data_IF_453504222845
#
_entry.id   IF_453504222845
#
_cell.length_a   1.000
_cell.length_b   1.000
_cell.length_c   1.000
_cell.angle_alpha   90.00
_cell.angle_beta   90.00
_cell.angle_gamma   90.00
#
_symmetry.space_group_name_H-M   'P 1'
#
loop_
_entity.id
_entity.type
_entity.pdbx_description
1 polymer ?
#
# COMPACT_ATOMS: atom_id res chain seq x y z
N UNK A 1 -7.86 2.28 79.36
CA UNK A 1 -7.88 3.54 77.83
C UNK A 1 -6.48 3.65 77.43
N UNK A 2 -5.65 3.08 76.54
CA UNK A 2 -4.37 3.01 75.90
C UNK A 2 -3.84 4.52 75.33
N UNK A 3 -3.67 5.09 76.06
CA UNK A 3 -3.14 6.34 75.09
C UNK A 3 -2.18 6.20 73.31
N UNK A 4 -2.77 6.24 72.77
CA UNK A 4 -2.12 5.78 71.29
C UNK A 4 -1.38 7.20 70.98
N UNK A 5 -0.11 6.82 71.34
CA UNK A 5 1.32 8.20 70.95
C UNK A 5 0.82 8.79 70.17
N UNK A 6 0.70 10.51 70.08
CA UNK A 6 0.94 11.47 68.72
C UNK A 6 1.37 10.87 67.29
N UNK A 7 2.16 10.32 67.76
CA UNK A 7 3.48 9.75 66.59
C UNK A 7 2.25 9.11 65.51
N UNK A 8 1.82 8.16 65.76
CA UNK A 8 0.60 6.83 65.45
C UNK A 8 -0.17 7.41 64.88
N UNK A 9 -0.59 8.54 65.88
CA UNK A 9 -2.09 9.18 65.04
C UNK A 9 -1.45 10.19 63.59
N UNK A 10 -0.40 10.57 64.00
CA UNK A 10 -0.13 11.23 62.93
C UNK A 10 0.46 10.26 61.11
N UNK A 11 1.23 9.44 61.93
CA UNK A 11 1.45 7.93 60.33
C UNK A 11 0.34 7.55 60.25
N UNK A 12 -0.55 7.04 61.33
CA UNK A 12 -1.93 7.25 60.71
C UNK A 12 -2.87 7.47 59.45
N UNK A 13 -3.13 9.23 59.97
CA UNK A 13 -3.61 10.54 59.19
C UNK A 13 -2.68 10.27 57.48
N UNK A 14 -1.41 10.02 57.84
CA UNK A 14 -0.38 10.57 56.56
C UNK A 14 -0.77 9.13 55.73
N UNK A 15 -0.64 8.16 55.60
CA UNK A 15 -1.18 6.59 54.91
C UNK A 15 -2.83 7.32 54.72
N UNK A 16 -3.94 7.19 55.61
CA UNK A 16 -5.38 7.68 55.08
C UNK A 16 -5.33 8.68 54.13
N UNK A 17 -4.76 9.50 53.94
CA UNK A 17 -4.17 11.16 52.74
C UNK A 17 -4.04 10.81 51.85
N UNK A 18 -2.52 9.58 51.97
CA UNK A 18 -1.98 8.87 50.81
C UNK A 18 -2.85 7.58 50.28
N UNK A 19 -3.50 7.08 50.90
CA UNK A 19 -4.68 6.09 50.09
C UNK A 19 -5.99 6.94 49.27
N UNK A 20 -6.42 8.23 49.98
CA UNK A 20 -7.33 9.24 49.64
C UNK A 20 -6.51 9.84 48.49
N UNK A 21 -6.01 10.30 48.50
CA UNK A 21 -4.97 10.89 47.19
C UNK A 21 -5.00 9.85 46.09
N UNK A 22 -4.41 8.64 46.47
CA UNK A 22 -4.29 7.34 45.85
C UNK A 22 -5.16 6.98 44.75
N UNK A 23 -6.74 7.27 45.74
CA UNK A 23 -7.54 6.67 45.30
C UNK A 23 -8.56 8.09 44.32
N UNK A 24 -8.51 8.99 44.32
CA UNK A 24 -8.66 10.23 43.78
C UNK A 24 -8.34 10.28 42.54
N UNK A 25 -6.71 9.60 42.07
CA UNK A 25 -6.01 10.12 41.77
C UNK A 25 -6.65 9.05 40.54
N UNK A 26 -6.91 7.80 40.33
CA UNK A 26 -7.32 6.78 40.07
C UNK A 26 -8.61 7.26 39.61
N UNK A 27 -9.66 7.33 40.56
CA UNK A 27 -10.93 7.64 40.53
C UNK A 27 -11.05 9.20 38.89
N UNK A 28 -10.34 9.97 38.96
CA UNK A 28 -10.01 10.98 38.26
C UNK A 28 -9.02 10.91 37.06
N UNK A 29 -8.59 9.39 36.44
CA UNK A 29 -7.48 8.96 35.53
C UNK A 29 -8.12 9.80 34.43
N UNK A 30 -9.74 9.36 34.32
CA UNK A 30 -10.09 9.82 32.50
C UNK A 30 -9.94 11.72 32.13
N UNK A 31 -9.89 12.30 33.55
CA UNK A 31 -9.44 13.83 33.25
C UNK A 31 -8.07 13.76 33.51
N UNK A 32 -7.05 13.51 33.88
CA UNK A 32 -5.60 14.03 33.94
C UNK A 32 -4.96 12.88 33.18
N UNK A 33 -4.93 11.71 32.85
CA UNK A 33 -4.11 11.08 32.08
C UNK A 33 -4.08 11.21 30.69
N UNK A 34 -5.41 11.56 29.75
CA UNK A 34 -5.38 12.90 28.24
C UNK A 34 -4.60 13.33 28.33
N UNK A 35 -4.49 14.51 29.37
CA UNK A 35 -3.80 15.61 29.32
C UNK A 35 -1.63 15.19 29.69
N UNK A 36 -1.77 14.36 30.29
CA UNK A 36 -0.21 13.94 30.64
C UNK A 36 0.11 13.13 29.86
N UNK A 37 -0.80 12.34 28.78
CA UNK A 37 0.36 11.57 27.33
C UNK A 37 0.09 12.80 26.39
N UNK A 38 -0.73 13.82 26.56
CA UNK A 38 -0.87 15.05 25.53
C UNK A 38 0.79 15.48 25.17
N UNK A 39 1.90 15.14 26.18
CA UNK A 39 2.61 16.14 26.41
C UNK A 39 3.46 15.34 25.31
N UNK A 40 3.42 13.94 25.15
CA UNK A 40 4.14 13.29 24.54
C UNK A 40 3.29 12.79 22.94
N UNK A 41 2.51 13.61 22.96
CA UNK A 41 1.97 13.23 21.89
C UNK A 41 2.06 14.49 20.32
N UNK A 42 2.09 14.12 19.06
CA UNK A 42 2.06 14.92 18.25
C UNK A 42 1.36 16.41 18.57
N UNK A 43 1.19 17.86 17.65
CA UNK A 43 0.37 18.65 17.55
C UNK A 43 -0.89 18.57 17.15
N UNK A 44 -1.59 19.01 18.08
CA UNK A 44 -3.34 19.02 17.50
C UNK A 44 -3.82 17.19 17.33
N UNK A 45 -3.19 16.58 18.12
CA UNK A 45 -3.59 14.93 18.85
C UNK A 45 -4.02 14.58 19.43
N UNK A 46 -5.42 13.79 20.65
CA UNK A 46 -5.63 13.94 21.34
C UNK A 46 -6.16 12.14 21.59
N UNK A 47 -5.63 11.78 23.35
CA UNK A 47 -6.80 10.75 23.41
C UNK A 47 -7.71 10.88 24.29
N UNK A 48 -8.86 10.47 24.03
CA UNK A 48 -10.07 10.19 24.66
C UNK A 48 -10.49 8.87 25.09
N UNK A 49 -10.73 8.62 26.38
CA UNK A 49 -10.88 7.28 26.97
C UNK A 49 -12.60 7.77 27.08
N UNK A 50 -13.24 6.71 26.75
CA UNK A 50 -14.74 6.40 26.87
C UNK A 50 -14.99 5.08 27.97
N UNK A 51 -14.88 5.48 29.09
CA UNK A 51 -14.94 4.93 30.52
C UNK A 51 -14.04 5.15 31.59
N UNK A 52 -13.77 4.38 32.62
CA UNK A 52 -12.90 4.48 33.72
C UNK A 52 -12.37 3.11 33.41
N UNK A 53 -10.88 3.46 33.76
CA UNK A 53 -10.36 2.13 33.27
C UNK A 53 -10.59 1.31 34.78
N UNK A 54 -10.18 -0.38 34.98
CA UNK A 54 -10.72 -1.15 35.83
C UNK A 54 -9.62 -1.66 35.88
N UNK A 55 -9.05 -2.70 37.20
CA UNK A 55 -7.87 -3.75 37.28
C UNK A 55 -9.02 -5.16 37.20
N UNK A 56 -8.42 -5.79 36.44
CA UNK A 56 -9.04 -6.94 36.34
C UNK A 56 -8.14 -7.94 36.42
N UNK A 57 -8.14 -9.38 36.94
CA UNK A 57 -7.11 -10.60 37.10
C UNK A 57 -5.60 -9.58 36.35
N UNK A 58 -5.27 -9.14 37.67
CA UNK A 58 -3.79 -8.84 37.60
C UNK A 58 -3.48 -7.84 36.58
N UNK A 59 -4.09 -7.00 35.52
CA UNK A 59 -3.76 -6.39 34.51
C UNK A 59 -4.91 -5.27 34.66
N UNK A 60 -4.65 -3.80 33.44
CA UNK A 60 -5.52 -3.03 33.62
C UNK A 60 -6.38 -3.39 33.00
N UNK A 61 -7.42 -2.86 32.87
CA UNK A 61 -8.66 -3.00 31.38
C UNK A 61 -9.25 -2.01 31.34
N UNK A 62 -9.45 -1.47 29.91
CA UNK A 62 -9.64 0.25 29.16
C UNK A 62 -11.15 -0.21 28.43
N UNK A 63 -12.00 -0.09 28.66
CA UNK A 63 -13.41 -0.51 28.02
C UNK A 63 -12.79 -0.07 26.45
N UNK A 64 -13.14 1.11 26.34
CA UNK A 64 -12.32 1.61 24.70
C UNK A 64 -11.07 3.15 24.53
N UNK A 65 -10.57 3.15 24.01
CA UNK A 65 -9.63 4.53 23.90
C UNK A 65 -10.04 4.73 21.76
N UNK A 66 -9.51 6.29 22.13
CA UNK A 66 -9.88 6.91 20.98
C UNK A 66 -8.70 7.45 20.79
N UNK A 67 -8.13 7.83 19.70
CA UNK A 67 -7.19 8.67 19.29
C UNK A 67 -7.71 9.69 18.04
N UNK A 68 -7.44 10.31 18.72
CA UNK A 68 -7.70 11.76 17.53
C UNK A 68 -7.08 12.73 17.00
N UNK A 69 -6.72 13.29 15.86
CA UNK A 69 -6.01 14.19 15.42
C UNK A 69 -7.45 15.11 14.68
N UNK A 70 -7.29 16.23 15.52
CA UNK A 70 -8.22 17.74 15.62
C UNK A 70 -9.35 16.85 15.55
N UNK A 71 -10.68 17.35 14.74
CA UNK A 71 -11.85 16.67 14.85
C UNK A 71 -12.28 15.05 14.41
N UNK A 72 -10.82 15.00 13.80
CA UNK A 72 -10.88 13.05 12.93
C UNK A 72 -10.26 11.97 13.93
N UNK A 73 -11.17 11.07 14.21
CA UNK A 73 -10.92 9.92 14.64
C UNK A 73 -9.90 8.96 13.86
N UNK A 74 -8.54 8.84 14.31
CA UNK A 74 -7.61 8.51 13.88
C UNK A 74 -7.63 6.42 13.91
N UNK A 75 -7.82 6.37 15.32
CA UNK A 75 -7.61 5.09 16.00
C UNK A 75 -8.84 4.81 17.13
N UNK A 76 -9.39 3.75 17.12
CA UNK A 76 -10.70 3.77 17.99
C UNK A 76 -10.28 2.07 18.25
N UNK A 77 -9.50 1.98 20.06
CA UNK A 77 -9.38 0.75 20.34
C UNK A 77 -10.40 0.46 21.34
N UNK A 78 -11.22 -1.10 21.23
CA UNK A 78 -11.49 -1.86 22.25
C UNK A 78 -11.37 -2.77 23.22
N UNK A 79 -11.55 -2.62 24.03
CA UNK A 79 -11.44 -3.85 25.56
C UNK A 79 -9.73 -4.36 25.61
N UNK A 80 -9.32 -2.86 25.86
CA UNK A 80 -7.92 -3.12 25.83
C UNK A 80 -7.72 -3.58 27.64
N UNK A 81 -6.46 -5.16 27.32
CA UNK A 81 -6.44 -5.46 28.81
C UNK A 81 -4.58 -5.03 28.86
N UNK A 82 -3.74 -4.63 29.79
CA UNK A 82 -2.83 -4.66 30.09
C UNK A 82 -2.20 -5.32 31.18
N UNK A 83 -1.26 -6.32 31.42
CA UNK A 83 -0.72 -6.90 32.54
C UNK A 83 0.48 -7.35 32.21
N UNK A 84 1.09 -7.37 33.47
CA UNK A 84 2.49 -8.28 33.43
C UNK A 84 2.25 -9.77 33.82
N UNK A 85 3.04 -10.39 32.83
CA UNK A 85 2.55 -11.96 32.86
C UNK A 85 3.92 -12.55 32.62
N UNK A 86 4.67 -13.29 33.55
CA UNK A 86 5.93 -14.03 33.28
C UNK A 86 6.99 -13.39 32.80
N UNK A 87 7.60 -12.04 33.31
CA UNK A 87 8.22 -11.44 32.92
C UNK A 87 8.03 -10.66 31.89
N UNK A 88 6.73 -10.49 31.23
CA UNK A 88 6.36 -9.78 30.01
C UNK A 88 5.88 -9.12 29.89
N UNK A 89 5.00 -8.00 29.24
CA UNK A 89 3.76 -7.36 29.09
C UNK A 89 2.86 -8.13 28.40
N UNK A 90 1.83 -8.24 28.42
CA UNK A 90 0.64 -8.77 27.82
C UNK A 90 -0.47 -7.48 27.68
N UNK A 91 -0.23 -7.25 26.21
CA UNK A 91 -1.50 -6.34 25.84
C UNK A 91 -2.19 -7.17 24.59
N UNK A 92 -3.74 -6.96 25.44
CA UNK A 92 -4.71 -7.70 24.13
C UNK A 92 -5.71 -6.30 24.10
N UNK A 93 -6.19 -6.29 23.04
CA UNK A 93 -7.21 -5.65 22.53
C UNK A 93 -8.28 -6.34 21.89
N UNK A 94 -9.73 -6.38 21.91
CA UNK A 94 -10.80 -6.92 20.86
C UNK A 94 -10.60 -6.24 19.87
N UNK A 95 -10.22 -5.02 19.72
CA UNK A 95 -10.78 -4.34 17.98
C UNK A 95 -9.89 -3.18 17.79
N UNK A 96 -9.54 -2.71 16.95
CA UNK A 96 -8.26 -1.65 16.35
C UNK A 96 -8.74 -1.02 15.53
N UNK A 97 -9.45 -0.09 15.03
CA UNK A 97 -10.15 0.64 13.92
C UNK A 97 -9.41 2.01 13.53
N UNK A 98 -8.42 1.47 12.68
CA UNK A 98 -7.98 2.93 11.91
C UNK A 98 -8.84 3.83 10.88
N UNK A 99 -8.55 4.79 10.48
CA UNK A 99 -9.31 5.47 9.74
C UNK A 99 -7.94 6.38 8.89
N UNK A 100 -8.07 5.71 7.13
CA UNK A 100 -6.97 6.25 6.66
C UNK A 100 -6.90 7.74 6.11
N UNK A 101 -8.26 8.12 6.21
CA UNK A 101 -8.57 9.26 5.62
C UNK A 101 -8.11 10.37 6.71
N UNK A 102 -8.05 10.04 8.27
CA UNK A 102 -7.89 10.93 9.29
C UNK A 102 -5.91 10.94 8.78
N UNK A 103 -5.35 10.31 8.52
CA UNK A 103 -4.25 10.65 8.42
C UNK A 103 -3.04 11.66 8.02
N UNK A 104 -4.30 12.23 7.26
CA UNK A 104 -3.69 13.32 5.71
C UNK A 104 -4.03 14.76 6.65
N UNK A 105 -4.27 14.36 8.15
CA UNK A 105 -4.18 16.04 8.72
C UNK A 105 -3.43 15.59 9.87
N UNK A 106 -2.77 15.14 10.15
CA UNK A 106 -1.30 14.80 10.81
C UNK A 106 -0.79 15.64 10.50
N UNK A 107 0.47 16.60 11.45
CA UNK A 107 1.49 17.19 11.03
C UNK A 107 1.97 16.76 10.39
N UNK A 108 3.59 17.06 9.23
CA UNK A 108 4.37 16.47 8.90
C UNK A 108 5.28 16.77 9.75
N UNK A 109 5.92 16.25 10.37
CA UNK A 109 6.84 16.21 11.40
C UNK A 109 8.07 16.98 11.30
N UNK A 110 8.06 17.90 12.01
CA UNK A 110 8.44 18.91 11.62
C UNK A 110 10.13 18.67 12.51
N UNK A 111 11.19 18.32 11.67
CA UNK A 111 12.27 17.66 11.83
C UNK A 111 12.98 17.67 13.09
N UNK A 112 12.55 16.48 14.23
CA UNK A 112 12.64 16.33 15.87
C UNK A 112 14.15 16.97 16.10
N UNK A 113 14.57 17.59 16.69
CA UNK A 113 16.22 18.08 16.87
C UNK A 113 16.61 17.15 17.44
N UNK A 114 16.37 15.93 18.30
CA UNK A 114 16.82 14.65 18.60
C UNK A 114 17.87 13.78 17.77
N UNK A 115 18.89 13.88 17.58
CA UNK A 115 19.40 12.64 17.02
C UNK A 115 18.54 11.25 16.99
N UNK A 116 18.16 10.98 15.30
CA UNK A 116 17.54 9.85 15.36
C UNK A 116 18.11 8.30 15.67
N UNK A 117 17.33 8.01 16.47
CA UNK A 117 17.77 6.58 17.05
C UNK A 117 17.97 5.74 16.21
N UNK A 118 19.13 4.63 16.00
CA UNK A 118 19.19 3.44 14.71
C UNK A 118 18.19 2.46 15.32
N UNK A 119 17.55 1.51 14.91
CA UNK A 119 16.68 0.40 14.53
C UNK A 119 17.46 -0.39 15.78
N UNK A 120 18.87 -0.81 16.13
CA UNK A 120 19.26 -1.48 17.53
C UNK A 120 18.89 -0.71 18.79
N UNK A 121 18.86 0.67 19.05
CA UNK A 121 18.63 1.27 20.03
C UNK A 121 16.88 1.28 20.34
N UNK A 122 16.24 1.41 19.54
CA UNK A 122 14.63 0.95 19.13
C UNK A 122 14.55 -0.50 19.74
N UNK A 123 14.98 -1.52 19.38
CA UNK A 123 14.79 -2.76 19.67
C UNK A 123 15.52 -2.77 20.90
N UNK A 124 16.46 -2.15 21.52
CA UNK A 124 17.01 -2.22 23.02
C UNK A 124 15.84 -1.93 23.85
N UNK A 125 15.35 -0.51 23.78
CA UNK A 125 14.11 -0.11 24.07
C UNK A 125 13.20 -0.90 24.46
N UNK A 126 12.52 -1.67 23.42
CA UNK A 126 11.44 -2.56 23.63
C UNK A 126 11.24 -3.31 25.06
N UNK A 127 10.38 -3.54 25.40
CA UNK A 127 10.23 -4.28 26.61
C UNK A 127 10.23 -5.50 25.98
N UNK A 128 10.35 -6.93 26.57
CA UNK A 128 9.70 -8.02 26.16
C UNK A 128 7.95 -7.99 26.51
N UNK A 129 7.58 -8.29 24.95
CA UNK A 129 6.18 -8.07 24.92
C UNK A 129 4.92 -8.80 24.39
N UNK A 130 4.26 -9.10 24.35
CA UNK A 130 3.20 -10.51 23.73
C UNK A 130 2.07 -9.15 23.62
N UNK A 131 1.89 -8.63 22.17
CA UNK A 131 0.63 -8.04 21.65
C UNK A 131 -0.48 -8.34 20.67
N UNK A 132 -2.14 -8.65 21.56
CA UNK A 132 -2.57 -9.51 20.39
C UNK A 132 -3.45 -8.68 20.12
N UNK A 133 -4.13 -8.48 18.98
CA UNK A 133 -5.50 -7.67 18.45
C UNK A 133 -6.49 -8.87 17.78
N UNK A 134 -6.97 -8.53 18.46
CA UNK A 134 -8.24 -9.82 17.79
C UNK A 134 -9.00 -9.52 16.75
N UNK A 135 -9.28 -8.07 16.68
CA UNK A 135 -9.37 -7.78 14.84
C UNK A 135 -8.52 -6.43 14.64
N UNK A 136 -8.23 -6.16 13.74
CA UNK A 136 -7.70 -4.90 12.95
C UNK A 136 -8.43 -4.53 11.73
N UNK A 137 -8.98 -3.29 11.99
CA UNK A 137 -9.31 -3.33 10.88
C UNK A 137 -9.50 -1.42 10.39
N UNK A 138 -8.72 -1.34 8.58
CA UNK A 138 -8.37 -0.28 8.36
C UNK A 138 -9.39 0.24 7.35
N UNK A 139 -10.48 1.07 7.94
CA UNK A 139 -11.44 1.99 6.95
C UNK A 139 -10.45 2.79 5.80
N UNK A 140 -11.05 2.16 4.63
CA UNK A 140 -12.35 1.91 4.14
C UNK A 140 -11.61 0.38 3.72
N UNK A 141 -10.68 0.56 3.71
CA UNK A 141 -10.45 -1.49 3.55
C UNK A 141 -10.77 -2.78 4.30
N UNK A 142 -11.78 -2.75 5.14
CA UNK A 142 -12.28 -3.95 6.16
C UNK A 142 -12.33 -4.95 5.46
N UNK A 143 -12.51 -5.19 4.16
CA UNK A 143 -12.06 -6.50 4.09
C UNK A 143 -11.03 -7.60 4.21
N UNK A 144 -9.80 -6.79 4.16
CA UNK A 144 -8.40 -7.33 4.80
C UNK A 144 -8.36 -6.89 6.44
N UNK A 145 -9.35 -7.05 6.75
CA UNK A 145 -9.46 -7.19 8.44
C UNK A 145 -8.83 -8.58 8.70
N UNK A 146 -8.30 -8.62 9.95
CA UNK A 146 -7.61 -9.85 10.53
C UNK A 146 -7.05 -9.75 12.19
N UNK A 147 -6.68 -10.65 12.65
CA UNK A 147 -6.10 -10.77 13.45
C UNK A 147 -4.40 -10.21 13.61
N UNK A 148 -3.74 -9.83 14.30
CA UNK A 148 -2.59 -9.12 14.87
C UNK A 148 -1.59 -9.91 15.70
N UNK A 149 -1.27 -10.45 15.90
CA UNK A 149 0.06 -10.81 17.03
C UNK A 149 1.35 -10.70 16.85
N UNK A 150 1.73 -9.96 17.70
CA UNK A 150 3.37 -9.07 17.93
C UNK A 150 4.17 -9.99 19.12
N UNK A 151 4.76 -10.76 19.22
CA UNK A 151 6.01 -11.25 19.87
C UNK A 151 7.59 -10.30 19.85
N UNK A 152 7.50 -9.35 21.36
CA UNK A 152 8.84 -8.67 21.19
C UNK A 152 9.73 -9.03 22.16
N UNK A 153 11.00 -9.45 21.35
CA UNK A 153 12.13 -9.63 22.20
C UNK A 153 13.41 -8.91 22.08
N UNK A 154 13.91 -9.08 22.87
CA UNK A 154 15.43 -8.03 22.88
C UNK A 154 16.00 -8.12 21.66
N UNK A 155 16.09 -9.09 20.75
CA UNK A 155 17.04 -9.23 19.52
C UNK A 155 15.85 -9.69 18.65
N UNK A 156 14.62 -10.38 18.97
CA UNK A 156 13.97 -10.71 17.80
C UNK A 156 12.53 -10.19 17.58
N UNK A 157 11.58 -9.57 16.79
CA UNK A 157 10.66 -8.93 16.44
C UNK A 157 9.51 -10.00 15.82
N UNK A 158 8.47 -10.96 15.96
CA UNK A 158 7.83 -11.78 15.14
C UNK A 158 6.33 -11.30 14.82
N UNK A 159 6.08 -10.98 13.86
CA UNK A 159 4.95 -10.39 13.31
C UNK A 159 3.78 -11.62 12.78
N UNK A 160 2.84 -11.89 13.20
CA UNK A 160 1.67 -12.85 12.83
C UNK A 160 0.47 -11.47 12.04
N UNK A 161 -0.38 -11.66 10.97
CA UNK A 161 -0.98 -11.31 10.54
C UNK A 161 -2.11 -12.20 9.84
N UNK A 162 -3.50 -12.28 10.32
CA UNK A 162 -4.38 -13.76 9.72
C UNK A 162 -5.40 -12.98 9.75
N UNK A 163 -5.56 -12.57 8.43
CA UNK A 163 -7.32 -12.52 7.89
C UNK A 163 -7.90 -13.31 6.74
N UNK A 164 -8.75 -12.98 6.52
CA UNK A 164 -9.47 -13.98 5.06
C UNK A 164 -9.23 -13.83 3.85
N UNK A 165 -8.85 -12.48 3.68
CA UNK A 165 -7.98 -11.72 2.24
C UNK A 165 -6.26 -11.28 2.45
N UNK A 166 -5.83 -11.39 3.82
CA UNK A 166 -4.19 -11.19 4.06
C UNK A 166 -3.69 -11.79 4.97
N UNK A 167 -2.85 -12.38 4.71
CA UNK A 167 -1.66 -13.13 5.46
C UNK A 167 -0.37 -13.08 5.92
N UNK A 168 0.21 -12.61 6.81
CA UNK A 168 1.28 -12.59 6.84
C UNK A 168 2.59 -13.09 7.74
N UNK A 169 3.36 -13.52 8.06
CA UNK A 169 3.94 -14.24 8.70
C UNK A 169 5.58 -13.84 8.24
N UNK A 170 6.01 -12.88 9.40
CA UNK A 170 7.46 -11.99 9.46
C UNK A 170 8.10 -12.42 10.78
N UNK A 171 9.52 -12.09 10.24
CA UNK A 171 10.54 -12.72 11.57
C UNK A 171 11.72 -11.01 11.43
N UNK A 172 11.44 -9.99 12.29
CA UNK A 172 12.90 -9.21 12.22
C UNK A 172 13.94 -10.10 13.56
N UNK A 173 15.00 -10.08 13.02
CA UNK A 173 16.30 -10.45 14.11
C UNK A 173 17.36 -9.08 13.56
N UNK A 174 17.46 -8.84 14.72
CA UNK A 174 18.28 -7.42 14.73
C UNK A 174 18.15 -6.27 12.99
N UNK A 175 18.94 -6.41 12.40
CA UNK A 175 18.42 -5.73 10.64
C UNK A 175 17.62 -6.69 9.78
N UNK A 176 17.58 -7.96 10.49
CA UNK A 176 17.47 -8.69 9.33
C UNK A 176 15.76 -8.68 9.03
N UNK A 177 15.00 -9.11 8.17
CA UNK A 177 13.81 -9.21 8.12
C UNK A 177 13.62 -10.02 7.25
N UNK A 178 13.01 -11.63 7.73
CA UNK A 178 12.86 -12.21 6.91
C UNK A 178 10.89 -12.48 6.78
N UNK A 179 10.26 -12.61 5.54
CA UNK A 179 8.87 -12.59 5.77
C UNK A 179 9.07 -14.46 4.96
N UNK A 180 8.22 -14.69 5.73
CA UNK A 180 7.79 -16.08 5.65
C UNK A 180 6.84 -16.48 4.61
N UNK A 181 6.23 -15.64 4.91
CA UNK A 181 4.85 -15.56 4.03
C UNK A 181 4.18 -14.73 3.99
N UNK A 182 3.53 -14.01 2.93
CA UNK A 182 2.66 -12.96 2.61
C UNK A 182 1.75 -13.88 1.62
N UNK A 183 0.49 -13.47 1.98
CA UNK A 183 -0.52 -14.32 1.06
C UNK A 183 -1.46 -13.21 0.87
N UNK A 184 -2.30 -12.87 -0.50
CA UNK A 184 -3.05 -11.76 -0.40
C UNK A 184 -4.31 -12.54 -1.34
N UNK A 185 -5.40 -12.83 -0.85
CA UNK A 185 -6.52 -13.32 -1.98
C UNK A 185 -7.32 -11.55 -2.32
N UNK A 186 -7.76 -11.60 -3.23
CA UNK A 186 -8.59 -10.85 -4.45
C UNK A 186 -9.38 -11.03 -4.91
N UNK A 187 -10.71 -10.58 -4.64
CA UNK A 187 -11.62 -11.06 -5.97
C UNK A 187 -11.18 -10.78 -7.52
N UNK A 188 -10.28 -10.56 -7.64
CA UNK A 188 -9.78 -9.65 -9.22
C UNK A 188 -8.70 -11.11 -10.15
N UNK A 189 -8.37 -11.86 -8.57
CA UNK A 189 -7.52 -12.91 -9.17
C UNK A 189 -8.09 -14.21 -8.86
N UNK A 190 -7.54 -15.15 -9.84
CA UNK A 190 -7.76 -16.95 -9.55
C UNK A 190 -7.86 -17.33 -8.47
N UNK A 191 -6.52 -17.39 -7.81
CA UNK A 191 -5.36 -18.08 -6.82
C UNK A 191 -5.04 -16.82 -6.10
N UNK A 192 -4.53 -16.90 -5.06
CA UNK A 192 -4.38 -16.21 -4.07
C UNK A 192 -2.40 -15.91 -4.18
N UNK A 193 -2.27 -14.41 -4.27
CA UNK A 193 -0.68 -14.15 -4.48
C UNK A 193 0.02 -15.14 -3.12
N UNK A 194 1.13 -14.95 -3.34
CA UNK A 194 2.34 -15.29 -2.66
C UNK A 194 3.63 -14.62 -2.51
N UNK A 195 4.46 -14.72 -1.51
CA UNK A 195 5.38 -13.89 -1.64
C UNK A 195 6.55 -14.21 -0.24
N UNK A 196 7.46 -14.33 -0.56
CA UNK A 196 8.33 -14.52 0.94
C UNK A 196 9.83 -14.20 0.26
N UNK A 197 10.50 -13.80 1.67
CA UNK A 197 11.77 -13.18 0.99
C UNK A 197 12.29 -12.94 2.45
N UNK A 198 13.66 -12.35 1.80
CA UNK A 198 14.43 -12.05 3.24
C UNK A 198 15.25 -10.55 2.80
N UNK A 199 15.47 -9.31 3.81
CA UNK A 199 16.07 -8.25 3.44
C UNK A 199 16.34 -7.67 4.81
N UNK A 200 17.43 -7.03 4.62
CA UNK A 200 18.05 -5.85 5.75
C UNK A 200 17.71 -4.73 5.81
N UNK A 201 17.33 -4.46 6.78
CA UNK A 201 16.21 -3.30 7.40
C UNK A 201 18.05 -2.18 7.33
N UNK A 202 17.66 -0.61 6.84
CA UNK A 202 18.21 0.01 6.82
C UNK A 202 19.00 0.35 8.93
N UNK A 203 19.97 0.91 8.84
CA UNK A 203 20.93 1.41 10.56
C UNK A 203 19.68 2.36 10.74
N UNK A 204 19.27 3.08 10.03
CA UNK A 204 18.15 4.19 10.70
C UNK A 204 16.73 3.98 9.56
N UNK A 205 15.88 4.09 10.27
CA UNK A 205 14.35 4.20 9.80
C UNK A 205 14.30 4.88 9.05
N UNK A 206 14.62 6.13 8.26
CA UNK A 206 14.13 6.86 7.51
C UNK A 206 15.64 6.34 6.06
N UNK A 207 16.44 5.39 6.63
CA UNK A 207 17.46 5.48 5.54
C UNK A 207 16.71 4.11 4.00
N UNK A 208 17.43 3.66 2.99
CA UNK A 208 16.52 3.14 2.32
C UNK A 208 17.28 1.49 2.64
N UNK A 209 16.45 0.37 2.36
CA UNK A 209 16.96 -1.08 2.20
C UNK A 209 18.26 -1.16 1.58
N UNK A 210 18.93 -1.75 2.45
CA UNK A 210 20.66 -2.22 1.80
C UNK A 210 20.31 -2.98 1.08
N UNK A 211 19.70 -4.42 1.06
CA UNK A 211 19.72 -5.50 0.45
C UNK A 211 18.42 -6.35 0.75
N UNK A 212 17.87 -7.21 -0.74
CA UNK A 212 17.02 -8.16 -0.53
C UNK A 212 16.37 -8.42 -1.62
N UNK A 213 16.07 -9.64 -1.60
CA UNK A 213 15.61 -10.73 -2.35
C UNK A 213 13.90 -11.31 -1.96
N UNK A 214 12.93 -10.65 -2.93
CA UNK A 214 11.76 -11.49 -2.35
C UNK A 214 11.05 -12.03 -3.73
N UNK A 215 10.45 -12.70 -3.41
CA UNK A 215 10.16 -13.93 -4.72
C UNK A 215 8.67 -14.13 -4.28
N UNK A 216 7.80 -14.81 -5.38
CA UNK A 216 6.41 -14.92 -5.40
C UNK A 216 5.68 -15.61 -6.49
N UNK A 217 4.56 -16.41 -6.67
CA UNK A 217 3.46 -16.53 -7.72
C UNK A 217 2.79 -16.08 -7.71
N UNK A 218 2.33 -15.49 -9.22
CA UNK A 218 0.76 -15.17 -9.24
C UNK A 218 0.17 -16.13 -10.22
N UNK A 219 -0.84 -16.30 -10.13
CA UNK A 219 -1.49 -16.96 -11.19
C UNK A 219 -2.63 -15.96 -12.50
N UNK A 220 -3.11 -16.26 -13.38
CA UNK A 220 -3.95 -15.81 -13.90
C UNK A 220 -4.82 -16.46 -14.87
N UNK A 221 -6.01 -16.54 -15.04
CA UNK A 221 -7.01 -16.97 -15.43
C UNK A 221 -6.39 -17.31 -17.06
N UNK A 222 -5.80 -15.92 -17.73
CA UNK A 222 -5.43 -15.75 -19.31
C UNK A 222 -4.22 -16.70 -19.55
N UNK A 223 -3.52 -17.28 -18.70
CA UNK A 223 -2.01 -17.93 -18.74
C UNK A 223 -2.07 -19.31 -18.31
N UNK A 224 -1.53 -20.00 -19.15
CA UNK A 224 -1.37 -21.31 -19.17
C UNK A 224 -0.30 -21.92 -17.56
N UNK A 225 0.46 -21.08 -17.24
CA UNK A 225 1.25 -21.07 -16.43
C UNK A 225 1.34 -20.22 -14.95
N UNK A 226 1.56 -20.11 -13.87
CA UNK A 226 1.63 -19.41 -12.88
C UNK A 226 2.85 -18.30 -13.34
N UNK A 227 3.21 -17.20 -12.96
CA UNK A 227 3.80 -15.81 -13.23
C UNK A 227 4.86 -16.28 -11.47
N UNK A 228 6.39 -16.15 -12.03
CA UNK A 228 7.21 -16.19 -11.20
C UNK A 228 7.79 -14.35 -11.06
N UNK A 229 7.01 -14.16 -9.89
CA UNK A 229 8.03 -12.16 -9.53
C UNK A 229 9.28 -12.80 -8.28
N UNK A 230 10.29 -12.11 -9.16
CA UNK A 230 11.40 -11.99 -8.25
C UNK A 230 11.92 -10.56 -8.23
N UNK A 231 12.29 -9.85 -7.77
CA UNK A 231 12.53 -8.54 -6.98
C UNK A 231 13.96 -8.69 -5.92
N UNK A 232 15.08 -8.60 -6.85
CA UNK A 232 16.38 -8.89 -6.12
C UNK A 232 16.74 -6.85 -5.91
N UNK A 233 17.76 -6.26 -4.85
CA UNK A 233 18.28 -5.39 -4.96
C UNK A 233 19.61 -5.45 -3.87
N UNK A 234 20.52 -4.36 -4.29
CA UNK A 234 21.90 -4.29 -3.35
C UNK A 234 21.90 -3.04 -3.35
N UNK A 235 21.54 -2.02 -2.32
CA UNK A 235 21.61 -0.90 -2.05
C UNK A 235 20.95 -0.14 -3.05
N UNK A 236 21.11 0.93 -3.56
CA UNK A 236 20.39 2.06 -4.23
C UNK A 236 20.24 1.48 -5.90
N UNK A 237 20.12 0.20 -5.98
CA UNK A 237 20.17 -0.36 -7.39
C UNK A 237 19.23 -2.01 -7.45
N UNK A 238 18.26 -2.44 -8.47
CA UNK A 238 17.85 -3.56 -8.20
C UNK A 238 17.22 -3.80 -9.24
N UNK A 239 16.29 -5.03 -9.39
CA UNK A 239 15.83 -5.76 -10.59
C UNK A 239 14.23 -6.37 -10.05
N UNK A 240 13.49 -5.68 -10.88
CA UNK A 240 12.28 -6.76 -10.65
C UNK A 240 12.51 -7.72 -11.89
N UNK A 241 11.84 -8.72 -11.79
CA UNK A 241 11.70 -10.02 -13.37
C UNK A 241 10.59 -10.61 -13.28
N UNK A 242 10.02 -11.13 -13.78
CA UNK A 242 8.58 -11.83 -14.23
C UNK A 242 9.08 -12.62 -15.09
N UNK A 243 8.77 -14.05 -15.01
CA UNK A 243 9.10 -15.19 -15.83
C UNK A 243 8.05 -16.27 -15.38
N UNK A 244 7.92 -16.92 -16.52
CA UNK A 244 6.60 -17.72 -16.95
C UNK A 244 7.28 -19.07 -17.12
N UNK A 245 6.82 -20.50 -16.84
CA UNK A 245 7.58 -21.50 -17.23
C UNK A 245 7.34 -21.80 -18.99
N UNK A 246 8.28 -22.63 -18.88
CA UNK A 246 8.27 -23.01 -20.46
C UNK A 246 8.77 -21.33 -21.34
N UNK A 247 8.95 -20.19 -21.24
CA UNK A 247 9.29 -19.31 -21.74
C UNK A 247 10.45 -18.86 -20.96
N UNK A 248 11.63 -19.19 -22.39
CA UNK A 248 12.98 -19.16 -21.88
C UNK A 248 13.36 -17.44 -21.58
N UNK A 249 12.57 -16.31 -22.31
CA UNK A 249 12.89 -14.92 -22.62
C UNK A 249 12.10 -14.40 -21.24
N UNK A 250 12.60 -13.47 -20.39
CA UNK A 250 11.17 -13.16 -19.23
C UNK A 250 10.54 -12.17 -20.09
N UNK A 251 9.65 -12.33 -18.98
CA UNK A 251 8.01 -11.07 -19.79
C UNK A 251 8.50 -9.79 -19.43
N UNK A 252 9.22 -10.10 -18.13
CA UNK A 252 8.86 -8.14 -17.80
C UNK A 252 10.68 -8.20 -16.98
N UNK A 253 11.31 -7.39 -17.30
CA UNK A 253 12.87 -7.20 -16.72
C UNK A 253 12.87 -5.53 -16.40
N UNK A 254 12.58 -5.02 -15.30
CA UNK A 254 12.66 -3.38 -14.80
C UNK A 254 13.85 -3.19 -13.85
N UNK A 255 14.34 -3.17 -14.33
CA UNK A 255 15.90 -2.26 -13.43
C UNK A 255 15.71 -1.41 -12.73
N UNK A 256 15.80 -0.89 -11.60
CA UNK A 256 15.58 0.22 -10.83
C UNK A 256 16.74 0.82 -10.02
N UNK A 257 16.88 2.35 -9.54
CA UNK A 257 17.61 2.60 -8.93
C UNK A 257 16.59 3.95 -8.29
N UNK A 258 17.01 3.28 -6.58
CA UNK A 258 16.12 4.70 -5.65
C UNK A 258 17.43 5.21 -5.15
N UNK A 259 16.73 6.80 -4.89
CA UNK A 259 17.47 7.73 -4.21
C UNK A 259 16.31 8.43 -3.31
N UNK A 260 17.07 9.06 -2.31
CA UNK A 260 16.12 10.06 -1.41
C UNK A 260 14.80 10.36 -1.59
N UNK A 261 15.14 10.86 -2.98
CA UNK A 261 13.64 11.70 -3.72
C UNK A 261 12.66 11.00 -4.80
N UNK A 262 13.69 9.92 -5.02
CA UNK A 262 13.24 9.65 -6.42
C UNK A 262 13.43 8.09 -6.37
N UNK A 263 12.24 7.04 -7.44
CA UNK A 263 12.75 5.77 -7.47
C UNK A 263 12.85 5.89 -9.16
N UNK A 264 13.53 5.23 -9.64
CA UNK A 264 13.60 5.28 -11.42
C UNK A 264 13.86 4.10 -11.71
N UNK A 265 12.90 3.61 -13.13
CA UNK A 265 12.94 2.42 -14.02
C UNK A 265 13.64 2.94 -15.38
N UNK A 266 14.47 2.26 -15.62
CA UNK A 266 15.43 3.05 -16.99
C UNK A 266 15.73 1.84 -17.66
N UNK A 267 15.56 1.86 -18.97
CA UNK A 267 15.38 0.60 -20.22
C UNK A 267 14.77 -0.44 -19.60
N UNK A 268 13.57 -0.98 -19.00
CA UNK A 268 13.18 -1.49 -18.49
C UNK A 268 12.34 -2.32 -19.53
N UNK A 269 12.27 -3.72 -19.71
CA UNK A 269 12.32 -4.40 -20.85
C UNK A 269 11.00 -5.34 -20.70
N UNK A 270 9.16 -5.65 -21.68
CA UNK A 270 8.35 -6.18 -21.25
C UNK A 270 8.32 -6.85 -22.86
N UNK A 271 7.66 -8.26 -22.60
CA UNK A 271 7.88 -9.15 -23.69
C UNK A 271 6.33 -10.29 -23.10
N UNK A 272 5.77 -9.99 -24.02
CA UNK A 272 4.06 -11.10 -24.32
C UNK A 272 4.07 -12.17 -25.17
N UNK A 273 4.32 -13.11 -25.30
CA UNK A 273 4.10 -13.98 -26.50
C UNK A 273 2.66 -14.48 -26.77
N UNK A 274 1.75 -13.61 -27.04
CA UNK A 274 0.38 -13.51 -27.36
C UNK A 274 0.67 -14.17 -28.67
N UNK A 275 -0.75 -15.38 -28.93
CA UNK A 275 -0.43 -15.73 -30.27
C UNK A 275 -0.90 -14.97 -31.28
N UNK A 276 -1.09 -13.95 -31.17
CA UNK A 276 -2.29 -13.05 -32.58
C UNK A 276 -1.18 -12.21 -32.66
N UNK A 277 -0.21 -11.47 -31.44
CA UNK A 277 0.42 -10.59 -31.72
C UNK A 277 1.36 -10.37 -30.60
N UNK A 278 2.49 -10.58 -30.31
CA UNK A 278 3.55 -10.55 -29.83
C UNK A 278 3.70 -9.04 -28.79
N UNK A 279 3.51 -9.13 -28.13
CA UNK A 279 4.14 -7.38 -27.46
C UNK A 279 5.17 -7.43 -26.60
N UNK A 280 6.19 -6.14 -27.03
CA UNK A 280 7.39 -5.94 -26.53
C UNK A 280 7.39 -4.58 -26.18
N UNK A 281 8.32 -4.41 -25.51
CA UNK A 281 8.69 -2.92 -25.46
C UNK A 281 9.65 -2.22 -24.51
N UNK A 282 9.72 -1.13 -24.21
CA UNK A 282 10.21 -0.60 -22.97
C UNK A 282 9.26 0.11 -22.20
N UNK A 283 10.29 0.27 -21.09
CA UNK A 283 9.20 1.32 -20.05
C UNK A 283 10.39 1.91 -19.23
N UNK A 284 10.12 2.99 -19.16
CA UNK A 284 10.70 4.03 -18.51
C UNK A 284 10.00 5.02 -17.45
N UNK A 285 10.40 4.63 -16.13
CA UNK A 285 9.16 5.41 -15.17
C UNK A 285 10.07 6.06 -14.23
N UNK A 286 9.53 6.77 -13.49
CA UNK A 286 10.09 8.11 -12.41
C UNK A 286 8.86 8.10 -11.16
N UNK A 287 9.03 7.77 -10.47
CA UNK A 287 8.39 7.90 -9.24
C UNK A 287 9.32 9.07 -7.94
N UNK A 288 8.41 10.63 -7.98
CA UNK A 288 9.19 11.31 -7.26
C UNK A 288 9.03 11.58 -5.56
N UNK A 289 9.25 11.73 -4.77
CA UNK A 289 8.83 11.89 -3.46
C UNK A 289 8.37 10.72 -2.84
N UNK A 290 8.67 10.09 -3.47
CA UNK A 290 8.12 8.47 -2.78
C UNK A 290 8.65 8.50 -1.22
N UNK A 291 9.61 8.85 -0.56
CA UNK A 291 9.55 9.08 0.74
C UNK A 291 8.44 9.49 1.78
N UNK A 292 7.75 10.44 1.32
CA UNK A 292 6.77 10.78 2.17
C UNK A 292 5.63 10.21 1.70
N UNK A 293 5.50 8.88 1.02
CA UNK A 293 4.31 7.99 1.31
C UNK A 293 3.41 8.20 -0.62
N UNK A 294 2.93 7.13 -1.00
CA UNK A 294 1.85 7.33 -1.65
C UNK A 294 1.68 8.25 -2.31
N UNK A 295 0.74 9.16 -1.25
CA UNK A 295 -0.21 10.21 -1.70
C UNK A 295 0.58 11.38 -2.18
N UNK A 296 1.90 11.60 -1.81
CA UNK A 296 2.64 12.27 -2.09
C UNK A 296 3.60 12.31 -3.06
N UNK A 297 3.53 11.25 -3.70
CA UNK A 297 4.87 10.25 -4.63
C UNK A 297 4.11 10.89 -5.99
N UNK A 298 4.75 11.76 -6.79
CA UNK A 298 4.68 11.63 -8.45
C UNK A 298 5.06 10.51 -9.40
N UNK A 299 3.88 10.59 -10.12
CA UNK A 299 4.69 9.49 -11.09
C UNK A 299 4.39 10.15 -12.10
N UNK A 300 5.82 9.59 -13.31
CA UNK A 300 5.64 10.06 -14.84
C UNK A 300 6.71 9.28 -15.46
N UNK A 301 6.21 9.08 -16.33
CA UNK A 301 7.26 8.17 -17.24
C UNK A 301 6.95 7.67 -18.88
N UNK A 302 7.01 6.64 -19.39
CA UNK A 302 6.79 6.30 -20.82
C UNK A 302 6.57 4.78 -20.89
N UNK A 303 5.59 4.23 -21.66
CA UNK A 303 6.19 2.91 -21.92
C UNK A 303 5.55 2.66 -23.84
N UNK A 304 6.73 2.38 -24.37
CA UNK A 304 6.70 1.66 -25.52
C UNK A 304 6.34 0.45 -25.90
N UNK A 305 5.12 0.24 -27.21
CA UNK A 305 4.56 -0.90 -27.39
C UNK A 305 5.06 -1.28 -29.16
N UNK A 306 5.63 -1.94 -29.47
CA UNK A 306 6.20 -3.09 -30.73
C UNK A 306 4.99 -3.31 -31.16
N UNK A 307 4.50 -3.53 -31.98
CA UNK A 307 3.96 -4.15 -33.11
C UNK A 307 3.56 -4.51 -34.76
N UNK A 308 3.40 -5.22 -34.64
CA UNK A 308 4.02 -6.07 -36.46
C UNK A 308 2.42 -6.13 -37.15
N UNK A 309 2.86 -5.80 -38.37
CA UNK A 309 1.66 -6.02 -39.14
C UNK A 309 1.83 -6.11 -41.16
N UNK A 310 1.01 -5.85 -41.54
CA UNK A 310 1.12 -5.20 -42.80
C UNK A 310 1.82 -3.95 -42.90
N UNK A 311 2.65 -3.37 -43.85
CA UNK A 311 3.41 -2.38 -43.83
C UNK A 311 4.46 -2.64 -42.65
N UNK A 312 5.03 -3.92 -41.80
CA UNK A 312 5.98 -3.53 -40.96
C UNK A 312 5.73 -3.49 -39.61
N UNK A 313 6.81 -3.02 -38.70
CA UNK A 313 6.83 -2.58 -37.42
C UNK A 313 5.40 -0.98 -36.98
N UNK A 314 5.15 -1.19 -36.39
CA UNK A 314 4.13 -0.35 -35.54
C UNK A 314 4.63 0.39 -34.30
N UNK A 315 4.94 1.54 -33.75
CA UNK A 315 5.19 1.70 -32.64
C UNK A 315 4.12 2.47 -32.20
N UNK A 316 3.66 2.25 -30.64
CA UNK A 316 2.70 3.02 -30.12
C UNK A 316 3.53 3.14 -28.53
N UNK A 317 3.21 4.65 -28.11
CA UNK A 317 3.57 5.34 -27.04
C UNK A 317 2.14 5.69 -26.01
N UNK A 318 2.69 5.31 -24.67
CA UNK A 318 1.79 5.55 -23.45
C UNK A 318 2.76 6.69 -23.04
N UNK A 319 2.75 7.37 -22.76
CA UNK A 319 3.20 8.58 -21.74
C UNK A 319 1.90 8.98 -20.52
N UNK A 320 2.95 8.91 -19.41
CA UNK A 320 1.92 8.58 -18.09
C UNK A 320 2.59 9.92 -17.28
N UNK A 321 1.49 10.83 -16.58
CA UNK A 321 2.38 12.11 -16.05
C UNK A 321 2.50 13.35 -16.77
N UNK A 322 2.98 13.79 -15.43
CA UNK A 322 2.97 13.83 -13.90
C UNK A 322 1.45 14.22 -13.19
N UNK A 323 1.92 12.86 -12.44
CA UNK A 323 -0.10 12.86 -11.85
C UNK A 323 0.65 11.88 -10.48
N UNK A 324 -0.63 11.41 -9.68
CA UNK A 324 -0.51 10.86 -8.98
C UNK A 324 -1.08 9.42 -8.27
N UNK A 325 -0.64 8.58 -7.42
CA UNK A 325 -1.82 7.43 -7.43
C UNK A 325 -2.26 7.22 -5.81
N UNK A 326 -3.33 6.95 -5.72
CA UNK A 326 -3.93 7.61 -4.34
C UNK A 326 -4.63 5.85 -4.01
N UNK A 327 -4.76 5.48 -2.47
CA UNK A 327 -5.54 4.70 -2.08
C UNK A 327 -7.02 4.84 -2.36
N UNK A 328 -7.77 6.58 -2.32
CA UNK A 328 -8.70 7.04 -2.20
C UNK A 328 -8.99 7.68 -3.64
N UNK A 329 -8.39 8.18 -4.02
CA UNK A 329 -8.72 9.00 -5.55
C UNK A 329 -7.33 9.17 -6.10
N UNK A 330 -6.74 8.80 -6.94
CA UNK A 330 -5.78 9.12 -8.22
C UNK A 330 -6.45 9.84 -9.28
N UNK A 331 -5.06 10.77 -9.30
CA UNK A 331 -5.04 11.46 -10.50
C UNK A 331 -3.61 11.58 -11.48
N UNK A 332 -3.95 10.54 -12.45
CA UNK A 332 -2.74 10.06 -13.09
C UNK A 332 -3.11 10.71 -14.73
N UNK A 333 -2.86 11.62 -15.51
CA UNK A 333 -3.02 12.27 -16.75
C UNK A 333 -2.31 10.61 -17.58
N UNK A 334 -3.04 10.65 -18.72
CA UNK A 334 -1.74 9.64 -19.99
C UNK A 334 -2.00 10.71 -21.33
N UNK A 335 -1.23 9.99 -22.15
CA UNK A 335 -1.36 9.89 -23.56
C UNK A 335 -0.90 8.71 -24.43
N UNK A 336 -1.50 8.24 -25.06
CA UNK A 336 -1.46 7.04 -25.75
C UNK A 336 -1.54 7.50 -27.10
N UNK A 337 0.03 7.56 -27.74
CA UNK A 337 0.01 8.46 -29.33
C UNK A 337 0.96 7.17 -29.91
N UNK A 338 0.34 7.17 -31.18
CA UNK A 338 1.73 6.19 -32.56
C UNK A 338 0.82 5.34 -33.39
N UNK A 339 1.18 4.46 -34.01
CA UNK A 339 0.48 3.40 -35.15
C UNK A 339 0.53 2.07 -34.30
N UNK A 340 -0.53 1.04 -34.38
CA UNK A 340 -0.64 -0.28 -34.12
C UNK A 340 -0.56 -1.00 -35.53
N UNK A 341 -0.03 -1.91 -35.72
CA UNK A 341 0.11 -3.06 -36.93
C UNK A 341 -0.32 -4.14 -36.38
N UNK A 342 -1.82 -4.40 -37.37
CA UNK A 342 -2.15 -6.01 -36.78
C UNK A 342 -2.30 -6.35 -37.90
N UNK A 343 -2.32 -8.02 -38.46
CA UNK A 343 -2.46 -8.79 -39.97
C UNK A 343 -2.80 -7.67 -40.95
N UNK A 344 -3.77 -7.55 -41.33
CA UNK A 344 -4.17 -6.57 -42.51
C UNK A 344 -4.60 -4.83 -42.24
N UNK A 345 -4.35 -5.02 -40.84
CA UNK A 345 -5.32 -3.58 -40.27
C UNK A 345 -3.95 -2.94 -39.54
N UNK A 346 -3.95 -1.34 -39.67
CA UNK A 346 -2.91 -0.57 -39.32
C UNK A 346 -4.09 0.83 -38.56
N UNK A 347 -3.80 0.68 -36.72
CA UNK A 347 -4.84 1.96 -36.13
C UNK A 347 -3.51 2.75 -35.89
N UNK A 348 -3.89 3.97 -36.03
CA UNK A 348 -3.19 5.20 -35.31
C UNK A 348 -3.85 6.28 -34.19
N UNK A 349 -3.83 6.84 -33.54
CA UNK A 349 -4.07 7.80 -32.71
C UNK A 349 -3.73 8.59 -31.97
N UNK A 350 -4.26 9.35 -31.14
CA UNK A 350 -3.83 10.17 -30.11
C UNK A 350 -5.19 10.35 -29.07
N UNK A 351 -4.76 9.53 -27.91
CA UNK A 351 -5.68 9.08 -26.82
C UNK A 351 -5.39 9.75 -25.39
N UNK A 352 -5.37 11.22 -25.33
CA UNK A 352 -5.35 11.88 -24.31
C UNK A 352 -5.96 11.25 -22.70
N UNK A 353 -6.22 10.78 -21.87
CA UNK A 353 -6.81 10.72 -20.45
C UNK A 353 -6.64 10.92 -19.29
N UNK A 354 -7.54 10.62 -18.16
CA UNK A 354 -6.74 10.20 -17.17
C UNK A 354 -7.56 9.19 -16.13
N UNK A 355 -6.36 8.31 -15.47
CA UNK A 355 -6.56 7.43 -14.35
C UNK A 355 -6.96 8.40 -12.85
N UNK A 356 -8.06 7.93 -12.69
CA UNK A 356 -8.84 8.93 -11.10
C UNK A 356 -9.56 7.20 -10.45
N UNK A 357 -10.05 8.02 -9.45
CA UNK A 357 -10.11 6.85 -8.28
C UNK A 357 -9.33 6.30 -7.61
N UNK A 358 -9.87 4.92 -6.72
CA UNK A 358 -8.89 4.33 -5.92
C UNK A 358 -7.58 3.51 -6.40
N UNK A 359 -6.39 3.31 -6.18
CA UNK A 359 -5.85 2.61 -6.72
C UNK A 359 -6.55 0.67 -6.98
N UNK A 360 -7.30 0.25 -6.02
CA UNK A 360 -7.68 -0.81 -5.74
C UNK A 360 -8.83 -0.74 -6.94
N UNK A 361 -9.56 0.33 -7.11
CA UNK A 361 -11.09 0.53 -8.33
C UNK A 361 -10.56 1.54 -9.64
N UNK A 362 -10.19 1.70 -10.10
CA UNK A 362 -9.37 2.80 -10.87
C UNK A 362 -10.24 3.17 -12.02
N UNK A 363 -10.70 4.28 -12.80
CA UNK A 363 -11.45 4.54 -13.62
C UNK A 363 -10.70 5.17 -14.61
N UNK A 364 -10.57 5.02 -16.21
CA UNK A 364 -10.17 5.62 -17.14
C UNK A 364 -10.80 6.49 -17.53
N UNK A 365 -10.70 8.07 -17.85
CA UNK A 365 -11.35 9.05 -18.26
C UNK A 365 -10.74 9.37 -19.92
N UNK A 366 -11.57 9.05 -20.85
CA UNK A 366 -10.80 9.78 -22.20
C UNK A 366 -10.82 11.29 -22.74
N UNK A 367 -10.32 11.81 -22.55
CA UNK A 367 -10.18 13.66 -22.72
C UNK A 367 -10.49 13.92 -24.22
N UNK A 368 -10.73 15.15 -24.21
CA UNK A 368 -11.15 15.76 -25.76
C UNK A 368 -9.93 15.39 -26.11
N UNK A 369 -10.48 15.69 -28.04
CA UNK A 369 -9.38 15.19 -28.51
C UNK A 369 -8.52 13.38 -28.54
N UNK A 370 -9.09 12.97 -27.89
CA UNK A 370 -9.35 11.22 -27.91
C UNK A 370 -9.83 11.25 -29.47
N UNK A 371 -8.77 10.36 -30.13
CA UNK A 371 -9.21 9.74 -31.79
C UNK A 371 -8.69 8.61 -32.14
N UNK A 372 -9.49 7.49 -32.39
CA UNK A 372 -8.90 6.44 -32.88
C UNK A 372 -9.17 6.30 -34.56
N UNK A 373 -8.11 6.03 -35.33
CA UNK A 373 -8.12 5.63 -36.54
C UNK A 373 -7.99 3.71 -36.89
N UNK A 374 -8.67 3.69 -37.77
CA UNK A 374 -8.01 2.41 -38.67
C UNK A 374 -8.04 2.42 -39.91
N UNK A 375 -7.16 1.34 -40.19
CA UNK A 375 -7.23 1.60 -42.00
C UNK A 375 -6.76 -0.06 -42.31
N UNK A 376 -7.33 -0.16 -43.63
CA UNK A 376 -7.09 -1.64 -44.16
C UNK A 376 -8.00 -2.62 -44.22
N UNK A 377 -7.35 -3.88 -44.30
CA UNK A 377 -8.49 -5.02 -44.92
C UNK A 377 -9.13 -5.96 -43.82
N UNK A 378 -10.59 -5.54 -43.74
CA UNK A 378 -11.26 -6.29 -42.79
C UNK A 378 -11.98 -7.46 -43.10
N UNK A 379 -12.10 -7.64 -44.50
CA UNK A 379 -12.89 -8.73 -45.13
C UNK A 379 -12.35 -8.63 -46.65
N UNK A 380 -12.36 -10.28 -47.31
CA UNK A 380 -11.59 -10.42 -48.62
C UNK A 380 -12.23 -9.23 -49.85
N UNK A 381 -13.28 -8.60 -49.16
CA UNK A 381 -14.18 -7.73 -50.39
C UNK A 381 -14.81 -6.24 -49.74
N UNK A 382 -13.61 -6.30 -48.63
CA UNK A 382 -14.09 -4.90 -47.62
C UNK A 382 -12.82 -4.33 -47.30
N UNK A 383 -12.56 -3.38 -48.08
CA UNK A 383 -11.17 -2.77 -47.91
C UNK A 383 -11.50 -1.45 -47.30
N UNK A 384 -11.33 -0.98 -46.04
CA UNK A 384 -11.47 0.38 -44.97
C UNK A 384 -10.27 1.59 -45.20
N UNK A 385 -11.17 2.56 -45.74
CA UNK A 385 -10.26 3.38 -46.38
C UNK A 385 -9.97 4.82 -45.08
N UNK A 386 -11.09 4.64 -44.10
CA UNK A 386 -10.70 4.91 -42.88
C UNK A 386 -11.78 4.73 -42.29
N UNK A 387 -11.64 4.25 -41.02
CA UNK A 387 -12.74 3.93 -39.72
C UNK A 387 -11.97 5.02 -38.95
N UNK A 388 -13.10 6.05 -38.05
CA UNK A 388 -12.65 7.30 -36.81
C UNK A 388 -13.88 6.59 -35.72
N UNK A 389 -13.06 6.88 -34.42
CA UNK A 389 -13.67 6.65 -33.44
C UNK A 389 -13.48 8.24 -32.52
N UNK A 390 -14.18 9.18 -32.59
CA UNK A 390 -13.57 9.81 -31.83
C UNK A 390 -14.13 9.19 -30.09
N UNK A 391 -13.16 9.65 -29.36
CA UNK A 391 -13.36 8.80 -27.52
C UNK A 391 -13.73 9.39 -26.74
N UNK A 392 -13.85 10.67 -26.85
CA UNK A 392 -14.07 11.87 -25.93
C UNK A 392 -15.26 11.49 -25.02
N UNK A 393 -15.19 11.62 -23.30
CA UNK A 393 -15.62 11.28 -22.56
C UNK A 393 -16.12 9.54 -22.45
N UNK A 394 -15.62 9.09 -23.30
CA UNK A 394 -15.67 7.54 -22.73
C UNK A 394 -14.96 7.19 -21.38
N UNK A 395 -15.51 6.38 -20.37
CA UNK A 395 -15.21 5.80 -19.28
C UNK A 395 -15.03 3.93 -19.24
N UNK A 396 -13.82 3.84 -18.78
CA UNK A 396 -13.42 2.35 -18.46
C UNK A 396 -13.42 2.68 -17.29
N UNK A 397 -14.25 1.59 -16.42
CA UNK A 397 -13.91 1.07 -15.30
C UNK A 397 -13.64 -0.66 -14.90
N UNK A 398 -13.71 -1.46 -13.65
CA UNK A 398 -13.58 -2.48 -13.54
C UNK A 398 -15.50 -2.97 -13.98
N UNK A 399 -17.22 -2.25 -14.07
CA UNK A 399 -17.94 -1.94 -14.27
C UNK A 399 -18.10 -1.81 -15.81
N UNK A 400 -16.98 -1.92 -16.64
CA UNK A 400 -17.31 -2.07 -18.31
C UNK A 400 -17.25 -0.88 -19.03
N UNK A 401 -17.92 -0.29 -20.06
CA UNK A 401 -17.68 1.28 -20.63
C UNK A 401 -18.61 1.52 -20.50
N UNK A 402 -18.35 2.95 -20.39
CA UNK A 402 -19.46 4.14 -20.76
C UNK A 402 -19.29 5.25 -21.26
N UNK A 403 -20.06 5.87 -22.15
CA UNK A 403 -20.04 7.33 -22.61
C UNK A 403 -20.48 6.51 -24.45
N UNK A 404 -20.01 7.59 -25.85
CA UNK A 404 -20.42 7.63 -27.11
C UNK A 404 -19.17 6.74 -27.57
N UNK A 405 -19.31 5.62 -28.18
CA UNK A 405 -18.64 4.54 -28.97
C UNK A 405 -19.04 4.66 -30.36
N UNK A 406 -19.25 5.91 -31.24
CA UNK A 406 -19.52 5.76 -32.17
C UNK A 406 -18.44 6.29 -33.47
N UNK A 407 -18.33 5.27 -34.53
CA UNK A 407 -17.43 5.10 -35.56
C UNK A 407 -17.86 5.60 -36.72
N UNK A 408 -17.24 6.53 -37.28
CA UNK A 408 -17.57 7.30 -38.54
C UNK A 408 -16.71 6.26 -39.64
N UNK A 409 -17.23 5.61 -40.72
CA UNK A 409 -16.92 4.63 -41.94
C UNK A 409 -16.70 4.62 -43.18
N UNK A 410 -15.66 4.79 -43.67
CA UNK A 410 -15.67 4.96 -45.03
C UNK A 410 -15.05 3.83 -45.56
N UNK A 411 -15.59 3.05 -46.40
CA UNK A 411 -14.65 1.87 -47.05
C UNK A 411 -15.62 1.38 -48.24
N UNK A 412 -14.64 0.81 -49.24
CA UNK A 412 -15.08 0.21 -50.66
C UNK A 412 -14.84 -0.95 -50.84
N UNK A 413 -15.54 -1.58 -51.77
CA UNK A 413 -15.72 -2.92 -52.27
C UNK A 413 -14.28 -3.02 -53.02
N UNK A 414 -13.23 -3.92 -52.81
CA UNK A 414 -12.22 -3.85 -53.81
C UNK A 414 -12.25 -4.46 -55.03
N UNK A 415 -13.63 -5.23 -55.44
CA UNK A 415 -13.94 -6.13 -56.62
C UNK A 415 -14.53 -4.98 -57.09
N UNK A 416 -15.18 -3.54 -56.97
CA UNK A 416 -16.08 -2.80 -57.61
C UNK A 416 -15.33 -1.81 -58.58
N UNK A 417 -13.88 -1.86 -58.19
CA UNK A 417 -13.11 -0.42 -58.97
C UNK A 417 -13.25 0.97 -57.96
#
# INVERSE_FOLDING_TARGET
MAFMPRMFRRRLAAILALILLLLGLILTVTQWLPRLVGIWLPEDTRIELSGAPRWREGGLWLPQLRYLAGDCSLATVKAVSLGWHQSRWKLNASELTLDSTCLQKLPASDGSTAAPKTLAEWQAMLPGADVHLGKLIVTPWQTYAGALDLTLEKDRQQLSYQGDNLQLAATLTGQQLAISRLTLTHPALPEPVTLSGHLALPTFATDLPVNGEVTGQLALDALPHPLKLTLNWQQQQGELRVAMAEVTRPLLRLPWQISRDQIRIEKGEYFWPLEAQPLSGFVNLTLDNWQSGLESSQISGRVNLLTQGRGGKGNVVLGVGPGNLSLTNSNLPFQLTGESKLANLQLYGSIPGVLSGSLLDPQLVLQPKSLLRLRGRLLSTLEVDEARWPLAGVRLSSQGIDGRLQAILNAHDASFG
#
